data_IF_944340656033
#
_entry.id   IF_944340656033
#
_cell.length_a   1.000
_cell.length_b   1.000
_cell.length_c   1.000
_cell.angle_alpha   90.00
_cell.angle_beta   90.00
_cell.angle_gamma   90.00
#
_symmetry.space_group_name_H-M   'P 1'
#
loop_
_entity.id
_entity.type
_entity.pdbx_description
1 polymer ?
#
# COMPACT_ATOMS: atom_id res chain seq x y z
N UNK A 1 -0.66 -2.02 24.45
CA UNK A 1 0.91 -2.67 24.54
C UNK A 1 1.26 -3.78 23.72
N UNK A 2 0.34 -4.62 23.31
CA UNK A 2 0.46 -5.91 22.31
C UNK A 2 -0.43 -4.94 21.33
N UNK A 3 -1.46 -4.63 21.23
CA UNK A 3 -2.29 -4.14 20.42
C UNK A 3 -1.47 -2.96 19.31
N UNK A 4 -0.84 -2.26 20.23
CA UNK A 4 -0.12 -1.22 19.20
C UNK A 4 1.03 -1.70 18.10
N UNK A 5 1.46 -2.68 18.84
CA UNK A 5 2.76 -3.75 17.49
C UNK A 5 1.97 -4.21 16.49
N UNK A 6 0.53 -4.85 16.85
CA UNK A 6 0.03 -5.65 16.18
C UNK A 6 -0.83 -4.71 14.76
N UNK A 7 -1.31 -3.19 14.96
CA UNK A 7 -1.20 -2.01 14.14
C UNK A 7 0.30 -1.89 13.79
N UNK A 8 1.10 -1.36 14.27
CA UNK A 8 2.51 -1.08 13.14
C UNK A 8 3.02 -2.24 12.36
N UNK A 9 2.68 -3.55 12.73
CA UNK A 9 2.96 -4.43 12.00
C UNK A 9 2.35 -4.10 10.25
N UNK A 10 0.51 -4.23 10.74
CA UNK A 10 -0.26 -4.11 9.66
C UNK A 10 -0.23 -2.91 8.70
N UNK A 11 -0.02 -1.77 9.37
CA UNK A 11 0.80 -0.68 8.94
C UNK A 11 1.92 -0.95 8.05
N UNK A 12 3.04 -1.36 8.36
CA UNK A 12 4.36 -1.70 8.06
C UNK A 12 4.39 -2.45 6.33
N UNK A 13 3.10 -3.51 6.96
CA UNK A 13 2.48 -4.45 5.66
C UNK A 13 1.86 -3.73 4.37
N UNK A 14 1.46 -2.70 4.98
CA UNK A 14 0.09 -1.78 3.92
C UNK A 14 1.60 -0.95 2.80
N UNK A 15 2.40 -0.52 3.96
CA UNK A 15 2.99 0.62 2.87
C UNK A 15 3.84 -0.59 2.16
N UNK A 16 4.55 -1.73 2.53
CA UNK A 16 5.85 -2.30 1.76
C UNK A 16 4.28 -2.56 0.42
N UNK A 17 3.06 -3.13 0.57
CA UNK A 17 2.44 -3.69 -0.70
C UNK A 17 2.52 -2.49 -1.84
N UNK A 18 1.70 -0.84 -0.94
CA UNK A 18 2.09 0.48 -1.48
C UNK A 18 2.98 0.49 -2.57
N UNK A 19 4.39 0.13 -1.81
CA UNK A 19 5.66 0.44 -2.32
C UNK A 19 5.79 -0.40 -3.58
N UNK A 20 5.19 -1.50 -3.60
CA UNK A 20 5.62 -2.93 -4.52
C UNK A 20 4.60 -2.36 -5.90
N UNK A 21 4.09 -1.92 -5.18
CA UNK A 21 2.54 -1.89 -6.28
C UNK A 21 3.20 -0.02 -7.20
N UNK A 22 3.79 0.79 -6.74
CA UNK A 22 4.50 1.63 -7.12
C UNK A 22 5.78 1.60 -7.48
N UNK A 23 6.06 0.52 -7.39
CA UNK A 23 7.68 0.15 -7.85
C UNK A 23 8.32 0.32 -9.19
N UNK A 24 7.14 -0.34 -10.34
CA UNK A 24 7.45 0.06 -11.72
C UNK A 24 7.15 1.15 -12.08
N UNK A 25 7.37 2.31 -11.05
CA UNK A 25 7.02 3.92 -11.32
C UNK A 25 5.80 4.29 -11.33
N UNK A 26 5.59 5.93 -11.41
CA UNK A 26 4.42 6.85 -11.75
C UNK A 26 4.01 6.39 -12.55
N UNK A 27 4.70 5.82 -13.85
CA UNK A 27 3.69 5.74 -15.73
C UNK A 27 2.88 4.34 -15.15
N UNK A 28 3.12 3.48 -14.83
CA UNK A 28 2.56 2.17 -14.55
C UNK A 28 0.97 1.95 -13.56
N UNK A 29 1.43 3.04 -12.16
CA UNK A 29 0.67 3.69 -11.46
C UNK A 29 -0.45 4.63 -12.01
N UNK A 30 0.00 5.58 -12.67
CA UNK A 30 -1.22 6.36 -13.32
C UNK A 30 -1.69 5.56 -14.90
N UNK A 31 -1.49 4.35 -15.27
CA UNK A 31 -2.27 3.64 -16.56
C UNK A 31 -3.18 2.65 -16.15
N UNK A 32 -2.87 2.29 -14.76
CA UNK A 32 -3.50 0.64 -14.02
C UNK A 32 -4.64 1.75 -12.96
N UNK A 33 -5.87 1.37 -13.10
CA UNK A 33 -7.18 2.19 -12.39
C UNK A 33 -6.80 0.73 -11.53
N UNK A 34 -6.12 -0.72 -11.52
CA UNK A 34 -6.65 -1.70 -10.64
C UNK A 34 -5.66 -1.27 -9.87
N UNK A 35 -4.16 -1.00 -9.86
CA UNK A 35 -3.18 -0.47 -8.88
C UNK A 35 -4.03 0.81 -8.15
N UNK A 36 -4.35 1.68 -8.83
CA UNK A 36 -5.05 2.94 -8.09
C UNK A 36 -5.91 2.51 -6.97
N UNK A 37 -7.07 1.93 -7.49
CA UNK A 37 -8.04 1.26 -6.69
C UNK A 37 -7.40 0.51 -5.41
N UNK A 38 -6.31 -0.30 -5.47
CA UNK A 38 -5.60 -1.12 -4.21
C UNK A 38 -4.59 -0.13 -3.64
N UNK A 39 -4.17 1.21 -4.02
CA UNK A 39 -3.48 1.91 -3.47
C UNK A 39 -4.50 2.88 -2.56
N UNK A 40 -5.81 2.88 -2.83
CA UNK A 40 -6.66 3.71 -2.21
C UNK A 40 -7.16 2.51 -1.25
N UNK A 41 -7.50 1.84 -1.20
CA UNK A 41 -7.94 0.70 -0.35
C UNK A 41 -7.31 0.82 0.62
N UNK A 42 -5.61 0.44 0.32
CA UNK A 42 -4.69 0.37 1.53
C UNK A 42 -4.50 1.74 2.42
N UNK A 43 -4.69 2.83 1.74
CA UNK A 43 -4.52 3.95 2.49
C UNK A 43 -5.87 4.64 3.22
N UNK A 44 -7.46 4.07 2.90
CA UNK A 44 -8.47 4.39 3.64
C UNK A 44 -8.73 3.54 5.04
#
# INVERSE_FOLDING_TARGET
MNDDHIYLIDILDRIERIESYTYEGKETFYTSLLIQDRVICYLE
#
